data_IF_340994332868
#
_entry.id   IF_340994332868
#
_cell.length_a   1.000
_cell.length_b   1.000
_cell.length_c   1.000
_cell.angle_alpha   90.00
_cell.angle_beta   90.00
_cell.angle_gamma   90.00
#
_symmetry.space_group_name_H-M   'P 1'
#
loop_
_entity.id
_entity.type
_entity.pdbx_description
1 polymer ?
#
# COMPACT_ATOMS: atom_id res chain seq x y z
N UNK A 1 -12.32 62.54 25.55
CA UNK A 1 -11.40 63.82 24.60
C UNK A 1 -11.14 62.63 23.36
N UNK A 2 -12.14 62.80 22.28
CA UNK A 2 -11.99 63.66 20.83
C UNK A 2 -11.90 62.80 20.25
N UNK A 3 -12.61 61.98 19.44
CA UNK A 3 -12.58 62.18 18.04
C UNK A 3 -11.74 62.56 16.98
N UNK A 4 -11.27 62.01 16.02
CA UNK A 4 -11.13 62.25 14.74
C UNK A 4 -12.00 61.12 13.40
N UNK A 5 -13.00 61.48 12.64
CA UNK A 5 -12.95 60.85 11.87
C UNK A 5 -12.64 61.48 10.47
N UNK A 6 -12.18 61.17 9.24
CA UNK A 6 -13.90 60.67 8.40
C UNK A 6 -13.60 59.93 6.88
N UNK A 7 -14.83 60.15 6.44
CA UNK A 7 -15.22 59.74 4.59
C UNK A 7 -15.06 58.85 3.83
N UNK A 8 -15.90 58.38 2.98
CA UNK A 8 -16.57 58.60 2.56
C UNK A 8 -17.02 57.47 1.40
N UNK A 9 -18.50 57.63 1.33
CA UNK A 9 -19.44 57.00 -0.01
C UNK A 9 -20.09 55.65 0.08
N UNK A 10 -21.53 55.78 0.26
CA UNK A 10 -22.47 55.71 -0.69
C UNK A 10 -21.62 55.45 -2.13
N UNK A 11 -22.78 54.23 -2.52
CA UNK A 11 -24.35 54.06 -2.85
C UNK A 11 -24.90 52.52 -2.70
N UNK A 12 -26.08 52.10 -2.20
CA UNK A 12 -26.78 51.32 -2.96
C UNK A 12 -26.86 50.86 -4.49
N UNK A 13 -27.14 49.68 -4.67
CA UNK A 13 -28.05 49.34 -5.64
C UNK A 13 -27.67 47.62 -6.02
N UNK A 14 -29.02 47.07 -5.14
CA UNK A 14 -30.09 45.78 -6.14
C UNK A 14 -29.18 44.13 -6.05
N UNK A 15 -30.07 43.60 -5.23
CA UNK A 15 -29.95 41.70 -5.28
C UNK A 15 -30.36 41.59 -7.00
N UNK A 16 -29.19 40.16 -7.03
CA UNK A 16 -29.93 39.60 -8.07
C UNK A 16 -29.27 37.93 -7.67
N UNK A 17 -30.56 37.24 -7.96
CA UNK A 17 -30.12 35.90 -6.78
C UNK A 17 -28.70 34.82 -7.71
N UNK A 18 -27.62 34.60 -7.03
CA UNK A 18 -27.41 32.86 -7.29
C UNK A 18 -26.93 32.46 -5.68
N UNK A 19 -27.12 31.36 -5.60
CA UNK A 19 -27.04 30.12 -4.26
C UNK A 19 -25.96 29.16 -5.63
N UNK A 20 -24.88 29.70 -6.00
CA UNK A 20 -23.70 28.64 -6.30
C UNK A 20 -23.39 28.74 -5.71
N UNK A 21 -23.49 27.87 -4.73
CA UNK A 21 -22.12 26.62 -3.77
C UNK A 21 -20.46 26.31 -4.62
N UNK A 22 -19.71 27.40 -4.56
CA UNK A 22 -18.47 27.19 -5.06
C UNK A 22 -17.59 26.04 -4.71
N UNK A 23 -17.95 24.50 -5.00
CA UNK A 23 -17.02 24.11 -4.38
C UNK A 23 -15.83 24.51 -5.11
N UNK A 24 -14.81 24.90 -3.82
CA UNK A 24 -13.63 24.55 -4.27
C UNK A 24 -12.93 23.41 -4.54
N UNK A 25 -12.96 23.41 -5.44
CA UNK A 25 -12.11 22.58 -6.36
C UNK A 25 -10.74 22.73 -6.06
N UNK A 26 -10.10 22.28 -4.62
CA UNK A 26 -8.74 21.69 -4.58
C UNK A 26 -8.41 21.01 -5.90
N UNK A 27 -7.48 21.73 -7.00
CA UNK A 27 -7.03 20.39 -7.62
C UNK A 27 -5.97 19.92 -6.85
N UNK A 28 -6.22 18.39 -6.74
CA UNK A 28 -5.16 17.85 -6.29
C UNK A 28 -4.44 17.45 -7.13
N UNK A 29 -2.74 17.97 -7.02
CA UNK A 29 -1.99 18.10 -8.16
C UNK A 29 -1.85 16.06 -7.90
N UNK A 30 -2.17 15.55 -8.61
CA UNK A 30 -1.87 13.49 -8.47
C UNK A 30 -0.52 13.68 -8.88
N UNK A 31 0.33 13.47 -7.75
CA UNK A 31 1.59 13.13 -7.92
C UNK A 31 1.46 11.55 -9.07
N UNK A 32 1.87 11.40 -10.13
CA UNK A 32 1.35 10.02 -11.01
C UNK A 32 2.18 9.24 -10.23
N UNK A 33 1.19 8.17 -9.96
CA UNK A 33 1.17 6.83 -8.94
C UNK A 33 2.30 6.04 -9.47
N UNK A 34 3.66 5.83 -8.79
CA UNK A 34 5.21 5.45 -8.59
C UNK A 34 4.43 3.62 -9.24
N UNK A 35 5.40 2.93 -10.28
CA UNK A 35 4.96 1.77 -10.85
C UNK A 35 4.93 0.86 -9.21
N UNK A 36 4.95 0.28 -9.15
CA UNK A 36 4.70 -0.89 -8.07
C UNK A 36 6.54 -1.48 -8.18
N UNK A 37 7.38 -1.82 -7.65
CA UNK A 37 8.65 -2.32 -8.01
C UNK A 37 8.62 -3.80 -7.20
N UNK A 38 8.84 -4.87 -8.27
CA UNK A 38 8.87 -5.71 -8.04
C UNK A 38 10.36 -6.18 -6.91
N UNK A 39 9.95 -6.67 -5.91
CA UNK A 39 11.56 -6.93 -5.37
C UNK A 39 11.73 -8.63 -5.08
N UNK A 40 12.89 -9.30 -5.38
CA UNK A 40 13.09 -10.92 -4.67
C UNK A 40 14.47 -10.66 -3.66
N UNK A 41 14.24 -11.53 -2.95
CA UNK A 41 15.81 -11.43 -1.87
C UNK A 41 15.60 -12.80 -0.67
N UNK A 42 15.56 -13.55 -1.31
CA UNK A 42 15.17 -14.71 -0.87
C UNK A 42 16.87 -15.63 -0.52
N UNK A 43 17.74 -15.01 -1.59
CA UNK A 43 19.15 -15.36 -1.20
C UNK A 43 19.70 -14.78 0.45
N UNK A 44 19.47 -12.85 0.27
CA UNK A 44 19.94 -13.12 1.40
C UNK A 44 19.09 -13.17 2.76
N UNK A 45 17.76 -13.44 2.56
CA UNK A 45 17.22 -14.30 3.50
C UNK A 45 17.58 -15.72 4.11
N UNK A 46 17.65 -16.58 3.10
CA UNK A 46 18.05 -18.07 2.86
C UNK A 46 19.25 -17.96 3.71
N UNK A 47 20.16 -17.23 2.98
CA UNK A 47 21.81 -16.83 3.74
C UNK A 47 22.51 -18.25 3.68
N UNK A 48 22.14 -19.02 2.93
CA UNK A 48 22.96 -20.33 2.77
C UNK A 48 22.63 -21.47 3.80
N UNK A 49 21.65 -21.04 4.81
CA UNK A 49 20.71 -21.98 5.79
C UNK A 49 19.47 -22.33 5.18
N UNK A 50 19.20 -23.07 4.17
CA UNK A 50 17.85 -23.28 3.44
C UNK A 50 17.63 -24.26 4.82
N UNK A 51 17.67 -25.26 5.39
CA UNK A 51 17.16 -26.19 6.48
C UNK A 51 16.64 -25.93 7.81
N UNK A 52 16.19 -24.07 7.99
CA UNK A 52 15.73 -23.66 8.90
C UNK A 52 14.11 -23.37 8.16
N UNK A 53 14.05 -23.98 6.60
CA UNK A 53 12.73 -23.11 6.17
C UNK A 53 12.41 -24.73 5.46
N UNK A 54 10.91 -24.61 5.87
CA UNK A 54 10.07 -25.89 5.04
C UNK A 54 9.44 -25.90 4.07
N UNK A 55 8.57 -24.44 4.03
CA UNK A 55 6.86 -23.96 3.39
C UNK A 55 7.93 -22.72 3.23
N UNK A 56 6.39 -22.72 1.82
CA UNK A 56 6.70 -20.94 1.06
C UNK A 56 5.07 -20.58 1.66
N UNK A 57 4.74 -19.19 1.55
CA UNK A 57 3.72 -18.77 1.71
C UNK A 57 3.56 -17.80 0.84
N UNK A 58 2.40 -17.43 0.48
CA UNK A 58 1.88 -16.20 -0.49
C UNK A 58 0.55 -15.87 0.24
N UNK A 59 0.99 -14.65 0.33
CA UNK A 59 -0.25 -13.93 0.89
C UNK A 59 -0.22 -12.29 0.27
N UNK A 60 -1.99 -11.79 -0.05
CA UNK A 60 -1.81 -10.62 -0.41
C UNK A 60 -2.34 -10.13 0.41
N UNK A 61 -1.37 -8.23 0.12
CA UNK A 61 -0.80 -7.87 1.30
C UNK A 61 -1.49 -5.85 0.89
N UNK A 62 -1.27 -5.27 1.81
CA UNK A 62 -2.47 -3.84 1.86
C UNK A 62 -1.20 -3.19 2.42
N UNK A 63 -0.90 -1.83 2.15
CA UNK A 63 -0.28 -0.61 2.84
C UNK A 63 -1.37 0.31 3.77
N UNK A 64 -1.72 0.52 4.55
CA UNK A 64 -2.17 1.51 5.52
C UNK A 64 -1.30 2.54 5.84
N UNK A 65 -1.19 3.78 4.99
CA UNK A 65 -0.34 4.89 5.41
C UNK A 65 -1.36 6.24 5.88
N UNK A 66 -0.05 6.01 7.24
CA UNK A 66 -0.87 7.51 8.14
C UNK A 66 -0.44 8.92 7.56
N UNK A 67 -0.81 9.29 7.05
CA UNK A 67 -1.08 11.13 6.45
C UNK A 67 0.10 11.52 7.14
N UNK A 68 -0.72 11.58 9.05
CA UNK A 68 -0.22 12.55 9.53
C UNK A 68 1.22 12.07 10.75
N UNK A 69 1.00 10.91 10.66
CA UNK A 69 1.85 10.21 11.60
C UNK A 69 2.70 8.81 10.50
N UNK A 70 3.65 9.09 9.64
CA UNK A 70 4.48 8.20 8.76
C UNK A 70 4.58 7.02 9.59
N UNK A 71 5.17 6.94 10.92
CA UNK A 71 5.30 6.26 12.12
C UNK A 71 4.77 4.69 12.26
N UNK A 72 3.01 5.35 12.15
CA UNK A 72 1.80 4.49 12.58
C UNK A 72 1.49 4.05 10.94
N UNK A 73 1.96 3.71 10.05
CA UNK A 73 2.20 3.28 8.54
C UNK A 73 2.35 1.86 8.92
N UNK A 74 1.44 1.11 8.43
CA UNK A 74 1.91 -0.32 8.71
C UNK A 74 1.18 -1.20 7.19
N UNK A 75 1.80 -2.48 7.24
CA UNK A 75 1.52 -3.63 6.21
C UNK A 75 0.92 -4.48 6.81
N UNK A 76 -0.59 -5.02 6.20
CA UNK A 76 -1.40 -5.87 6.44
C UNK A 76 -1.73 -7.06 5.72
N UNK A 77 -1.53 -8.35 6.16
CA UNK A 77 -2.45 -9.20 5.05
C UNK A 77 -3.91 -8.71 4.78
N UNK A 78 -3.86 -8.80 3.52
CA UNK A 78 -5.76 -8.74 3.01
C UNK A 78 -5.44 -9.53 1.58
N UNK A 79 -5.91 -11.22 1.92
CA UNK A 79 -6.14 -11.84 0.98
C UNK A 79 -7.59 -11.39 0.26
N UNK A 80 -8.17 -10.32 0.37
CA UNK A 80 -9.08 -10.53 -0.14
C UNK A 80 -9.28 -9.16 -1.11
N UNK A 81 -8.57 -8.36 -0.82
CA UNK A 81 -8.39 -6.84 -1.59
C UNK A 81 -6.80 -6.62 -1.44
N UNK A 82 -5.83 -7.16 -1.73
CA UNK A 82 -4.56 -7.01 -1.95
C UNK A 82 -4.46 -5.99 -2.98
N UNK A 83 -3.44 -4.91 -2.12
CA UNK A 83 -2.34 -3.97 -3.09
C UNK A 83 -1.56 -4.46 -3.85
N UNK A 84 -0.74 -5.26 -3.21
CA UNK A 84 0.38 -6.45 -3.69
C UNK A 84 0.26 -8.00 -3.03
N UNK A 85 1.30 -8.66 -3.60
CA UNK A 85 1.75 -9.81 -3.08
C UNK A 85 2.95 -9.99 -2.41
N UNK A 86 3.29 -10.52 -1.13
CA UNK A 86 4.41 -10.85 -0.47
C UNK A 86 4.45 -12.62 -0.45
N UNK A 87 5.56 -12.74 -0.64
CA UNK A 87 6.13 -14.25 -0.38
C UNK A 87 7.14 -14.41 1.14
N UNK A 88 6.60 -15.25 1.51
CA UNK A 88 6.92 -16.07 2.58
C UNK A 88 7.53 -17.10 2.81
N UNK A 89 9.44 -17.01 3.54
CA UNK A 89 9.36 -18.49 4.07
C UNK A 89 9.27 -18.75 5.34
N UNK A 90 8.53 -20.26 5.59
CA UNK A 90 8.20 -20.55 6.69
C UNK A 90 9.52 -21.29 7.91
N UNK A 91 9.20 -20.95 8.45
CA UNK A 91 10.56 -21.56 9.51
C UNK A 91 10.29 -22.39 9.98
N UNK A 92 11.06 -23.83 10.16
CA UNK A 92 10.96 -24.90 10.65
C UNK A 92 10.17 -24.62 12.52
N UNK A 93 11.33 -24.04 12.92
CA UNK A 93 10.49 -23.35 14.57
C UNK A 93 10.12 -22.20 14.70
N UNK A 94 8.88 -21.86 13.45
CA UNK A 94 8.04 -21.21 13.96
C UNK A 94 7.94 -20.07 13.48
N UNK A 95 7.13 -18.85 12.49
CA UNK A 95 7.26 -17.78 12.20
C UNK A 95 7.79 -17.71 10.64
N UNK A 96 8.16 -16.76 10.16
CA UNK A 96 7.70 -16.45 8.63
C UNK A 96 8.89 -15.10 8.21
N UNK A 97 9.65 -15.60 7.27
CA UNK A 97 10.52 -14.28 6.85
C UNK A 97 10.22 -14.06 5.32
N UNK A 98 9.79 -12.90 4.94
CA UNK A 98 9.49 -12.27 3.48
C UNK A 98 10.45 -12.60 2.87
N UNK A 99 10.13 -13.08 1.40
CA UNK A 99 11.26 -12.81 0.56
C UNK A 99 11.26 -12.55 -0.67
N UNK A 100 9.96 -12.23 -0.82
CA UNK A 100 9.64 -11.05 -1.86
C UNK A 100 8.41 -10.07 -1.76
N UNK A 101 8.19 -9.09 -3.01
CA UNK A 101 6.88 -8.32 -2.85
C UNK A 101 7.15 -7.83 -4.12
N UNK A 102 5.78 -8.57 -4.61
CA UNK A 102 5.29 -8.71 -6.25
C UNK A 102 4.10 -8.22 -6.43
N UNK A 103 4.12 -7.18 -7.80
CA UNK A 103 2.93 -6.47 -7.92
C UNK A 103 1.51 -7.40 -7.93
N UNK A 104 1.49 -8.73 -8.41
CA UNK A 104 0.69 -9.62 -8.86
C UNK A 104 0.41 -10.61 -8.05
N UNK A 105 -0.62 -11.71 -8.08
CA UNK A 105 -0.35 -12.88 -7.33
C UNK A 105 0.04 -14.16 -8.86
N UNK A 106 0.28 -13.72 -10.09
CA UNK A 106 1.12 -15.13 -10.92
C UNK A 106 2.23 -14.63 -10.64
N UNK A 107 2.93 -13.01 -10.49
CA UNK A 107 4.06 -12.98 -10.34
C UNK A 107 4.29 -13.65 -8.78
N UNK A 108 3.93 -13.62 -8.02
CA UNK A 108 3.91 -14.18 -6.08
C UNK A 108 3.91 -15.86 -6.52
N UNK A 109 2.96 -16.49 -7.74
CA UNK A 109 3.14 -18.02 -7.55
C UNK A 109 3.98 -18.38 -8.67
N UNK A 110 4.71 -17.91 -9.33
CA UNK A 110 5.71 -17.90 -10.39
C UNK A 110 7.19 -18.05 -9.41
N UNK A 111 7.30 -17.51 -8.75
CA UNK A 111 8.32 -17.19 -7.93
C UNK A 111 8.38 -18.44 -6.76
N UNK A 112 7.00 -18.34 -6.21
CA UNK A 112 7.02 -19.46 -5.33
C UNK A 112 7.44 -21.03 -5.48
N UNK A 113 6.76 -21.41 -7.02
CA UNK A 113 6.92 -22.29 -7.85
C UNK A 113 8.95 -22.20 -7.89
N UNK A 114 9.26 -21.42 -8.25
CA UNK A 114 10.79 -21.56 -8.73
C UNK A 114 11.60 -21.91 -7.63
N UNK A 115 11.41 -21.61 -6.07
CA UNK A 115 11.71 -21.67 -4.85
C UNK A 115 11.61 -23.01 -4.81
N UNK A 116 10.46 -23.66 -4.51
CA UNK A 116 10.17 -24.66 -4.35
C UNK A 116 10.53 -25.55 -5.38
N UNK A 117 10.78 -25.70 -6.57
CA UNK A 117 11.48 -26.67 -7.46
C UNK A 117 13.19 -26.47 -7.16
N UNK A 118 13.60 -25.63 -6.20
CA UNK A 118 15.08 -25.30 -5.99
C UNK A 118 15.12 -25.60 -4.79
N UNK A 119 14.33 -25.96 -3.49
CA UNK A 119 14.37 -26.51 -2.39
C UNK A 119 13.20 -27.63 -2.14
N UNK A 120 12.34 -28.37 -2.61
CA UNK A 120 11.84 -29.18 -2.49
C UNK A 120 10.45 -28.52 -1.41
N UNK A 121 9.84 -27.23 -0.92
CA UNK A 121 9.33 -27.00 0.04
C UNK A 121 7.97 -26.75 -0.69
N UNK A 122 6.67 -26.68 0.24
CA UNK A 122 5.65 -26.99 0.10
C UNK A 122 5.17 -25.43 -0.45
N UNK A 123 4.33 -25.58 -1.16
CA UNK A 123 3.37 -24.14 -1.01
C UNK A 123 2.15 -23.55 -0.76
N UNK A 124 2.21 -22.53 0.24
CA UNK A 124 0.72 -22.40 0.73
C UNK A 124 0.63 -21.13 0.09
N UNK A 125 -0.53 -20.92 -0.82
CA UNK A 125 -1.17 -19.87 -1.41
C UNK A 125 -3.03 -19.44 -0.69
N UNK A 126 -2.48 -18.37 -0.03
CA UNK A 126 -3.55 -17.61 1.02
C UNK A 126 -4.58 -17.22 -0.06
N UNK A 127 -4.42 -16.67 -1.49
CA UNK A 127 -5.01 -16.09 -1.92
C UNK A 127 -6.20 -17.12 -2.90
N UNK A 128 -7.29 -16.73 -2.01
CA UNK A 128 -8.57 -17.28 -2.97
C UNK A 128 -8.86 -16.58 -3.93
N UNK A 129 -8.58 -17.03 -4.75
CA UNK A 129 -9.30 -16.60 -6.30
C UNK A 129 -10.47 -17.67 -6.43
N UNK A 130 -11.57 -16.83 -6.42
CA UNK A 130 -12.69 -17.47 -6.17
C UNK A 130 -13.14 -17.91 -7.98
N UNK A 131 -13.14 -19.50 -8.04
CA UNK A 131 -13.49 -19.95 -9.28
C UNK A 131 -14.88 -20.33 -9.76
#
# INVERSE_FOLDING_TARGET
MTTTNPQTGTSSANRDGSFASQAHQTAGVTAPAQPFKNECYATEVINGTPERFDAIEIQGVREEIDLIDPAKSCCEVDNQNPQFFSVYLHEVEGGVAGVADLATHELAVAYAEQLAGRYDWAIYDYYLTNV
#
